data_IF_299973109180
#
_entry.id   IF_299973109180
#
_cell.length_a   1.000
_cell.length_b   1.000
_cell.length_c   1.000
_cell.angle_alpha   90.00
_cell.angle_beta   90.00
_cell.angle_gamma   90.00
#
_symmetry.space_group_name_H-M   'P 1'
#
loop_
_entity.id
_entity.type
_entity.pdbx_description
1 polymer ?
#
# COMPACT_ATOMS: atom_id res chain seq x y z
N UNK A 1 -9.31 -0.51 -15.27
CA UNK A 1 -9.00 -0.65 -13.78
C UNK A 1 -10.16 -1.90 -13.58
N UNK A 2 -9.66 -1.89 -12.16
CA UNK A 2 -10.24 -3.12 -11.35
C UNK A 2 -11.35 -3.02 -11.06
N UNK A 3 -12.00 -1.59 -10.82
CA UNK A 3 -13.17 -1.28 -10.19
C UNK A 3 -14.32 -0.98 -11.29
N UNK A 4 -15.57 -1.71 -11.20
CA UNK A 4 -16.62 -1.54 -12.34
C UNK A 4 -17.67 -0.61 -12.22
N UNK A 5 -17.22 -0.26 -10.83
CA UNK A 5 -18.62 0.96 -11.04
C UNK A 5 -18.11 1.46 -9.20
N UNK A 6 -18.36 2.51 -8.63
CA UNK A 6 -18.11 3.29 -7.40
C UNK A 6 -19.41 3.65 -7.13
N UNK A 7 -19.63 4.16 -5.54
CA UNK A 7 -20.63 5.37 -4.93
C UNK A 7 -20.13 6.03 -4.14
N UNK A 8 -20.59 7.50 -3.85
CA UNK A 8 -20.13 7.98 -3.22
C UNK A 8 -21.06 8.34 -2.05
N UNK A 9 -20.87 8.36 -0.53
CA UNK A 9 -21.73 8.67 0.79
C UNK A 9 -21.14 9.89 1.31
N UNK A 10 -21.44 10.59 1.15
CA UNK A 10 -21.34 11.97 1.41
C UNK A 10 -21.68 12.33 2.83
N UNK A 11 -22.67 11.46 3.66
CA UNK A 11 -23.00 11.81 4.75
C UNK A 11 -22.04 11.17 6.17
N UNK A 12 -21.42 9.43 5.36
CA UNK A 12 -20.12 8.74 5.92
C UNK A 12 -19.16 9.20 5.46
N UNK A 13 -18.31 10.21 4.40
CA UNK A 13 -17.60 10.08 3.72
C UNK A 13 -16.77 9.06 3.28
N UNK A 14 -17.55 8.55 2.77
CA UNK A 14 -17.44 6.86 2.08
C UNK A 14 -16.94 6.59 0.62
N UNK A 15 -16.22 6.20 -0.18
CA UNK A 15 -16.33 5.67 -1.11
C UNK A 15 -16.41 4.09 -1.19
N UNK A 16 -17.76 3.47 -1.88
CA UNK A 16 -17.90 2.27 -2.18
C UNK A 16 -16.93 1.79 -3.43
N UNK A 17 -16.40 0.69 -3.74
CA UNK A 17 -15.86 0.26 -5.01
C UNK A 17 -16.49 -1.22 -5.20
N UNK A 18 -17.12 -1.71 -6.44
CA UNK A 18 -16.66 -2.77 -6.99
C UNK A 18 -16.43 -3.28 -7.66
N UNK A 19 -15.23 -4.56 -7.38
CA UNK A 19 -14.23 -4.70 -8.15
C UNK A 19 -14.72 -5.91 -9.38
N UNK A 20 -14.14 -6.20 -10.21
CA UNK A 20 -14.54 -7.08 -11.40
C UNK A 20 -13.39 -8.20 -10.57
N UNK A 21 -13.83 -9.73 -11.33
CA UNK A 21 -12.86 -10.34 -11.14
C UNK A 21 -11.72 -10.31 -12.24
N UNK A 22 -10.75 -10.13 -11.64
CA UNK A 22 -8.84 -11.02 -11.82
C UNK A 22 -8.65 -11.72 -11.12
N UNK A 23 -7.58 -12.18 -12.12
CA UNK A 23 -6.07 -13.11 -11.37
C UNK A 23 -4.76 -12.44 -10.91
N UNK A 24 -4.01 -12.42 -10.18
CA UNK A 24 -2.47 -12.73 -9.85
C UNK A 24 -2.31 -13.29 -10.44
N UNK A 25 -0.69 -12.93 -11.36
CA UNK A 25 0.14 -13.94 -12.09
C UNK A 25 1.15 -13.81 -11.81
N UNK A 26 1.94 -14.60 -11.66
CA UNK A 26 3.28 -15.05 -11.92
C UNK A 26 4.48 -14.22 -12.39
N UNK A 27 5.63 -14.53 -12.27
CA UNK A 27 6.78 -13.86 -13.06
C UNK A 27 6.84 -14.83 -14.55
N UNK A 28 6.20 -15.83 -14.74
CA UNK A 28 6.08 -16.81 -15.59
C UNK A 28 4.65 -16.62 -16.49
N UNK A 29 3.93 -15.41 -15.53
CA UNK A 29 2.55 -15.63 -16.59
C UNK A 29 1.32 -16.33 -15.92
N UNK A 30 1.57 -17.55 -14.95
CA UNK A 30 0.73 -18.40 -14.94
C UNK A 30 -0.16 -17.85 -13.82
N UNK A 31 -1.41 -18.17 -13.35
CA UNK A 31 -2.49 -17.69 -12.36
C UNK A 31 -1.88 -18.15 -10.89
N UNK A 32 -2.15 -17.77 -9.66
CA UNK A 32 -1.67 -17.63 -8.99
C UNK A 32 -2.64 -17.50 -7.58
N UNK A 33 -3.67 -16.62 -8.09
CA UNK A 33 -4.79 -16.09 -7.25
C UNK A 33 -5.92 -15.35 -7.63
N UNK A 34 -7.07 -15.44 -7.52
CA UNK A 34 -7.83 -14.30 -7.85
C UNK A 34 -7.48 -13.66 -6.99
N UNK A 35 -8.02 -11.85 -7.55
CA UNK A 35 -7.46 -10.66 -6.87
C UNK A 35 -8.67 -10.44 -6.23
N UNK A 36 -8.78 -10.01 -5.06
CA UNK A 36 -10.12 -9.48 -3.87
C UNK A 36 -9.75 -8.00 -3.55
N UNK A 37 -10.49 -7.70 -2.47
CA UNK A 37 -10.73 -6.11 -2.14
C UNK A 37 -9.50 -6.00 -0.61
N UNK A 38 -9.16 -7.75 -0.25
CA UNK A 38 -8.33 -7.86 0.72
C UNK A 38 -7.09 -7.44 0.41
N UNK A 39 -6.21 -7.59 -1.19
CA UNK A 39 -5.19 -6.82 -1.27
C UNK A 39 -5.04 -5.57 -1.91
N UNK A 40 -5.76 -4.85 -1.68
CA UNK A 40 -5.98 -3.25 -1.89
C UNK A 40 -5.85 -2.82 -0.18
N UNK A 41 -6.48 -3.61 0.79
CA UNK A 41 -6.25 -3.68 2.38
C UNK A 41 -4.60 -3.85 2.89
N UNK A 42 -4.26 -4.93 2.00
CA UNK A 42 -2.62 -5.27 2.42
C UNK A 42 -1.68 -4.66 2.29
N UNK A 43 -2.04 -4.18 1.09
CA UNK A 43 -1.32 -3.14 0.66
C UNK A 43 -1.48 -1.85 0.64
N UNK A 44 -1.84 -0.98 1.67
CA UNK A 44 -2.36 -0.25 2.47
C UNK A 44 -1.52 0.00 3.60
N UNK A 45 -2.07 -1.43 4.11
CA UNK A 45 -1.42 -1.83 5.39
C UNK A 45 0.19 -1.74 5.23
N UNK A 46 0.79 -2.32 4.21
CA UNK A 46 2.26 -2.48 3.88
C UNK A 46 2.88 -0.63 3.68
N UNK A 47 2.13 -0.50 3.17
CA UNK A 47 2.35 1.87 2.97
C UNK A 47 2.13 2.22 4.06
N UNK A 48 1.33 1.95 5.14
CA UNK A 48 1.35 2.35 6.86
C UNK A 48 2.51 1.63 7.70
N UNK A 49 3.29 0.54 6.57
CA UNK A 49 4.30 -0.05 8.03
C UNK A 49 5.31 0.96 8.22
N UNK A 50 5.74 1.61 9.18
CA UNK A 50 7.09 2.89 8.87
C UNK A 50 8.41 1.81 8.79
N UNK A 51 8.25 0.36 9.11
CA UNK A 51 9.43 -0.45 8.87
C UNK A 51 9.87 -0.62 7.21
N UNK A 52 9.07 -0.12 6.57
CA UNK A 52 9.01 -0.42 5.22
C UNK A 52 9.25 0.69 4.17
N UNK A 53 9.11 2.44 5.39
CA UNK A 53 9.76 3.24 4.59
C UNK A 53 9.60 4.00 3.62
N UNK A 54 7.92 3.90 3.04
CA UNK A 54 7.20 4.53 1.89
C UNK A 54 7.35 5.93 1.76
N UNK A 55 7.88 6.50 0.95
CA UNK A 55 8.19 7.43 0.36
C UNK A 55 6.58 8.35 -0.03
N UNK A 56 5.47 7.62 -0.26
CA UNK A 56 4.45 7.72 -0.53
C UNK A 56 3.33 7.80 0.37
N UNK A 57 3.82 7.57 1.41
CA UNK A 57 2.69 7.16 2.90
C UNK A 57 1.76 8.80 2.84
N UNK A 58 2.76 9.63 2.76
CA UNK A 58 1.72 11.27 3.03
C UNK A 58 0.23 11.01 2.17
N UNK A 59 0.81 10.41 0.89
CA UNK A 59 -0.80 10.37 -0.03
C UNK A 59 -2.01 9.73 1.11
N UNK A 60 -1.60 8.69 1.45
CA UNK A 60 -2.55 7.79 2.33
C UNK A 60 -2.96 8.69 3.59
N UNK A 61 -1.91 9.47 4.55
CA UNK A 61 -2.27 9.35 5.85
C UNK A 61 -3.12 11.03 5.96
N UNK A 62 -2.93 11.75 4.58
CA UNK A 62 -3.65 12.95 4.61
C UNK A 62 -5.17 12.52 4.54
N UNK A 63 -5.01 11.57 3.50
CA UNK A 63 -6.97 11.71 3.30
C UNK A 63 -7.49 10.51 3.48
N UNK A 64 -7.16 9.57 3.49
CA UNK A 64 -7.83 8.34 4.98
C UNK A 64 -7.99 8.32 6.15
N UNK A 65 -9.24 8.09 6.47
CA UNK A 65 -9.41 7.95 8.14
C UNK A 65 -8.68 7.50 8.72
N UNK A 66 -8.30 7.75 9.91
CA UNK A 66 -7.29 7.13 10.67
C UNK A 66 -5.67 6.74 10.57
N UNK A 67 -5.47 6.74 9.99
CA UNK A 67 -4.53 6.32 8.61
C UNK A 67 -3.14 7.38 9.20
N UNK A 68 -2.83 8.35 9.56
CA UNK A 68 -2.39 9.55 9.95
C UNK A 68 -1.96 8.87 11.86
N UNK A 69 -3.09 8.55 12.16
CA UNK A 69 -2.77 8.13 13.73
C UNK A 69 -2.46 6.83 14.07
N UNK A 70 -3.02 5.91 12.86
CA UNK A 70 -1.75 4.63 13.07
C UNK A 70 -0.61 4.59 12.70
N UNK A 71 -0.04 5.28 11.35
CA UNK A 71 1.11 5.43 11.06
C UNK A 71 2.39 6.58 12.02
N UNK A 72 1.56 7.45 12.82
CA UNK A 72 2.17 8.30 13.45
C UNK A 72 2.40 7.20 14.98
N UNK A 73 1.27 6.99 15.73
CA UNK A 73 1.81 5.46 16.26
C UNK A 73 2.30 4.44 16.48
N UNK A 74 2.64 4.17 15.22
CA UNK A 74 3.71 3.19 15.34
C UNK A 74 5.21 3.83 14.85
N UNK A 75 5.69 4.67 14.19
CA UNK A 75 6.37 6.16 14.10
C UNK A 75 6.93 5.75 15.43
N UNK A 76 6.40 6.23 16.78
CA UNK A 76 6.59 6.58 17.99
C UNK A 76 6.97 5.37 18.73
N UNK A 77 6.52 3.74 18.48
CA UNK A 77 6.73 3.37 19.09
C UNK A 77 7.97 2.58 18.45
N UNK A 78 7.85 2.54 17.13
CA UNK A 78 9.47 2.15 16.67
C UNK A 78 10.68 3.01 17.45
N UNK A 79 10.26 4.58 17.59
CA UNK A 79 11.95 5.19 18.44
C UNK A 79 11.27 4.78 19.91
N UNK A 80 10.52 4.78 20.03
CA UNK A 80 10.54 4.30 21.65
C UNK A 80 11.23 2.95 21.67
N UNK A 81 11.25 1.70 21.06
CA UNK A 81 11.96 0.47 21.00
C UNK A 81 13.01 0.51 20.71
N UNK A 82 13.52 1.56 19.70
CA UNK A 82 14.97 1.70 19.38
C UNK A 82 16.08 2.76 20.21
N UNK A 83 14.94 3.58 20.96
CA UNK A 83 15.67 4.78 21.99
C UNK A 83 16.03 5.97 20.89
N UNK A 84 15.62 6.59 19.61
CA UNK A 84 15.90 7.21 18.69
C UNK A 84 15.41 8.78 19.89
N UNK A 85 16.32 9.93 19.84
CA UNK A 85 16.34 10.98 20.41
C UNK A 85 16.56 12.03 19.01
N UNK A 86 15.26 12.81 18.83
CA UNK A 86 15.18 13.80 17.66
C UNK A 86 16.40 14.57 17.68
N UNK A 87 16.82 15.51 16.79
CA UNK A 87 17.77 16.40 16.78
C UNK A 87 17.05 17.74 17.37
N UNK A 88 15.60 17.39 17.74
CA UNK A 88 15.37 18.72 19.07
C UNK A 88 15.43 18.45 20.76
N UNK A 89 15.90 17.57 20.17
CA UNK A 89 15.69 16.18 21.54
C UNK A 89 14.22 15.57 22.41
N UNK A 90 13.57 15.55 21.46
CA UNK A 90 12.42 14.67 21.90
C UNK A 90 12.34 13.19 21.95
N UNK A 91 11.96 12.82 22.83
CA UNK A 91 12.30 11.68 23.34
C UNK A 91 11.31 10.52 23.82
N UNK A 92 10.73 9.08 23.18
CA UNK A 92 10.13 8.55 23.33
C UNK A 92 10.04 7.09 23.97
N UNK A 93 9.04 7.09 24.65
CA UNK A 93 9.20 5.76 25.75
C UNK A 93 7.76 4.69 25.96
N UNK A 94 8.18 3.52 25.92
CA UNK A 94 6.60 2.96 25.40
C UNK A 94 6.68 2.38 27.04
N UNK A 95 5.53 1.57 27.80
CA UNK A 95 4.92 1.26 28.54
C UNK A 95 5.03 -0.09 28.39
N UNK A 96 4.25 -1.19 29.01
CA UNK A 96 4.13 -2.86 28.68
C UNK A 96 2.77 -2.70 28.01
N UNK A 97 1.74 -1.58 28.36
CA UNK A 97 0.82 -2.24 27.37
C UNK A 97 0.40 -1.64 25.77
N UNK A 98 1.56 -1.13 25.70
CA UNK A 98 2.28 -0.30 24.51
C UNK A 98 1.79 1.33 24.32
N UNK A 99 1.94 1.75 25.62
CA UNK A 99 1.04 3.17 25.45
C UNK A 99 2.52 3.93 25.26
N UNK A 100 2.47 4.87 24.20
CA UNK A 100 3.74 5.22 23.72
C UNK A 100 3.52 6.89 24.41
N UNK A 101 4.62 7.60 25.14
CA UNK A 101 4.72 8.73 25.54
C UNK A 101 5.88 9.64 25.22
N UNK A 102 5.50 10.72 23.84
CA UNK A 102 6.37 11.38 23.07
C UNK A 102 6.64 12.99 24.19
N UNK A 103 7.85 12.85 24.64
CA UNK A 103 7.92 13.75 25.23
C UNK A 103 9.26 14.69 24.67
N UNK A 104 8.61 16.32 24.59
CA UNK A 104 9.05 17.04 23.20
C UNK A 104 10.55 18.31 24.37
N UNK A 105 11.25 18.74 23.93
CA UNK A 105 12.60 19.19 24.67
C UNK A 105 12.20 20.38 25.55
N UNK A 106 11.01 20.73 25.46
CA UNK A 106 10.85 21.95 26.71
C UNK A 106 9.61 21.22 27.92
N UNK A 107 10.00 19.44 27.43
CA UNK A 107 9.61 18.48 28.57
C UNK A 107 7.90 18.59 28.69
N UNK A 108 7.24 18.92 27.64
CA UNK A 108 5.53 18.41 27.70
C UNK A 108 5.26 17.13 26.76
N UNK A 109 4.74 16.19 27.63
CA UNK A 109 4.60 14.54 27.33
C UNK A 109 2.86 14.61 26.63
N UNK A 110 3.12 14.06 25.69
CA UNK A 110 1.71 13.40 24.75
C UNK A 110 2.09 11.67 25.13
N UNK A 111 0.84 11.75 25.01
CA UNK A 111 0.82 10.26 25.41
C UNK A 111 -0.09 9.35 23.84
N UNK A 112 -0.06 8.23 23.52
CA UNK A 112 -0.52 7.88 22.16
C UNK A 112 -0.98 6.30 23.11
N UNK A 113 -2.19 6.00 22.77
CA UNK A 113 -2.79 4.76 22.96
C UNK A 113 -2.32 3.43 21.78
N UNK A 114 -2.12 2.42 21.59
CA UNK A 114 -2.28 1.28 20.78
C UNK A 114 -3.51 1.62 19.63
N UNK A 115 -3.39 1.63 18.64
CA UNK A 115 -4.12 2.15 17.36
C UNK A 115 -3.90 0.89 16.38
N UNK A 116 -5.13 0.43 16.34
CA UNK A 116 -5.19 -1.09 15.59
C UNK A 116 -5.63 -0.47 14.16
N UNK A 117 -5.09 -1.33 12.97
CA UNK A 117 -5.46 -1.22 11.69
C UNK A 117 -6.68 -1.14 11.04
N UNK A 118 -7.67 -1.82 12.11
CA UNK A 118 -9.08 -1.41 11.73
C UNK A 118 -10.17 -0.26 12.23
N UNK A 119 -9.28 0.86 12.26
CA UNK A 119 -9.71 2.16 12.63
C UNK A 119 -9.27 2.56 11.29
N UNK A 120 -8.29 2.18 10.64
CA UNK A 120 -7.73 2.82 9.08
C UNK A 120 -9.04 2.64 8.65
N UNK A 121 -9.43 3.75 7.55
CA UNK A 121 -10.55 4.04 6.58
C UNK A 121 -10.77 2.62 5.29
N UNK A 122 -9.92 2.01 5.20
CA UNK A 122 -10.07 1.35 4.12
C UNK A 122 -10.70 0.05 4.50
N UNK A 123 -11.71 -1.09 3.76
CA UNK A 123 -11.96 -1.89 4.02
C UNK A 123 -12.43 -3.40 2.58
N UNK A 124 -12.35 -4.52 3.11
CA UNK A 124 -12.73 -5.25 2.49
C UNK A 124 -14.07 -5.79 3.22
N UNK A 125 -15.23 -5.28 2.04
CA UNK A 125 -16.67 -5.25 2.88
C UNK A 125 -16.96 -7.22 2.48
N UNK A 126 -16.43 -7.48 1.33
CA UNK A 126 -16.21 -9.11 0.71
C UNK A 126 -15.18 -9.06 -0.14
N UNK A 127 -15.63 -9.84 -1.27
CA UNK A 127 -13.80 -9.92 -1.89
C UNK A 127 -14.27 -9.48 -3.43
N UNK A 128 -15.70 -8.66 -3.63
CA UNK A 128 -15.17 -7.65 -4.49
C UNK A 128 -16.12 -6.57 -4.22
N UNK A 129 -16.29 -5.86 -3.37
CA UNK A 129 -16.25 -4.64 -2.47
C UNK A 129 -15.48 -4.31 -1.59
N UNK A 130 -14.70 -3.00 -1.82
CA UNK A 130 -14.08 -2.19 -1.36
C UNK A 130 -14.29 -1.19 -0.92
N UNK A 131 -14.01 -0.52 0.52
CA UNK A 131 -14.40 1.02 0.83
C UNK A 131 -13.06 1.99 1.51
N UNK A 132 -13.66 3.07 0.94
CA UNK A 132 -12.51 4.15 1.34
C UNK A 132 -13.43 5.29 1.71
N UNK A 133 -12.92 5.08 3.71
CA UNK A 133 -13.67 6.49 4.18
C UNK A 133 -12.42 7.23 4.30
N UNK A 134 -12.66 8.72 4.11
CA UNK A 134 -11.62 9.83 4.06
C UNK A 134 -11.71 10.51 5.29
N UNK A 135 -10.86 11.42 5.60
CA UNK A 135 -10.99 12.46 6.63
C UNK A 135 -11.39 13.89 6.19
N UNK A 136 -12.43 13.78 5.18
CA UNK A 136 -13.18 15.15 4.32
C UNK A 136 -13.38 14.92 2.96
N UNK A 137 -14.06 15.51 2.51
CA UNK A 137 -14.92 15.73 1.43
C UNK A 137 -14.22 16.21 0.26
N UNK A 138 -13.17 14.91 -0.04
CA UNK A 138 -12.27 15.13 -1.82
C UNK A 138 -12.90 14.46 -2.84
N UNK A 139 -12.70 15.89 -3.70
CA UNK A 139 -13.59 15.52 -4.70
C UNK A 139 -12.39 14.84 -6.21
N UNK A 140 -11.33 15.02 -5.94
CA UNK A 140 -10.08 14.34 -6.70
C UNK A 140 -9.40 13.47 -5.84
N UNK A 141 -10.48 12.65 -5.15
CA UNK A 141 -10.04 10.97 -4.74
C UNK A 141 -10.16 9.94 -5.63
N UNK A 142 -10.92 10.21 -6.66
CA UNK A 142 -10.56 9.22 -8.05
C UNK A 142 -9.18 9.19 -8.75
N UNK A 143 -9.21 10.65 -8.65
CA UNK A 143 -7.54 10.78 -9.74
C UNK A 143 -6.72 10.22 -8.47
N UNK A 144 -6.48 10.82 -7.52
CA UNK A 144 -5.24 10.14 -6.40
C UNK A 144 -5.21 8.50 -6.37
N UNK A 145 -6.37 7.78 -6.35
CA UNK A 145 -6.19 5.93 -6.45
C UNK A 145 -5.56 5.47 -7.99
N UNK A 146 -5.07 6.69 -8.92
CA UNK A 146 -4.49 6.00 -9.61
C UNK A 146 -2.21 6.22 -9.29
N UNK A 147 -2.20 6.85 -7.87
CA UNK A 147 -0.92 6.51 -7.30
C UNK A 147 -0.92 5.18 -7.25
N UNK A 148 0.58 4.74 -6.91
CA UNK A 148 1.34 3.42 -6.34
C UNK A 148 0.79 3.11 -5.17
N UNK A 149 0.57 3.91 -3.75
CA UNK A 149 0.22 3.57 -2.91
C UNK A 149 -1.46 2.88 -2.39
N UNK A 150 -2.09 3.20 -3.51
CA UNK A 150 -3.50 3.01 -3.41
C UNK A 150 -3.92 1.71 -4.61
N UNK A 151 -3.22 1.06 -5.37
CA UNK A 151 -2.69 0.03 -5.90
C UNK A 151 -2.52 -1.35 -5.42
N UNK A 152 -3.26 -2.56 -5.13
CA UNK A 152 -3.35 -3.90 -4.79
C UNK A 152 -1.88 -4.76 -5.03
N UNK A 153 -2.06 -5.08 -3.77
CA UNK A 153 -0.44 -5.86 -3.71
C UNK A 153 -0.94 -7.62 -3.18
N UNK A 154 -0.38 -8.95 -3.67
CA UNK A 154 -1.12 -9.63 -3.12
C UNK A 154 -0.36 -9.76 -1.84
N UNK A 155 -1.62 -9.99 -0.68
CA UNK A 155 -1.03 -9.90 0.64
C UNK A 155 -0.24 -11.61 0.94
N UNK A 156 0.28 -12.88 0.37
CA UNK A 156 0.84 -13.03 0.92
C UNK A 156 1.70 -13.47 0.50
N UNK A 157 2.69 -12.60 -0.40
CA UNK A 157 3.89 -12.51 -0.86
C UNK A 157 3.96 -11.01 -0.02
N UNK A 158 2.99 -10.10 0.26
CA UNK A 158 3.54 -9.03 1.42
C UNK A 158 4.30 -9.52 2.58
N UNK A 159 3.12 -10.72 2.96
CA UNK A 159 3.76 -11.38 4.39
C UNK A 159 4.86 -12.25 4.19
N UNK A 160 5.20 -12.77 2.94
CA UNK A 160 6.63 -13.97 2.74
C UNK A 160 7.49 -13.11 2.63
N UNK A 161 7.77 -11.85 2.12
CA UNK A 161 9.50 -11.12 1.18
C UNK A 161 9.40 -9.80 2.36
N UNK A 162 7.97 -9.61 2.80
CA UNK A 162 8.34 -7.92 3.60
C UNK A 162 9.18 -6.88 2.58
N UNK A 163 9.95 -6.76 3.22
CA UNK A 163 10.94 -5.56 2.92
C UNK A 163 12.22 -6.06 1.20
N UNK A 164 11.72 -7.27 1.11
CA UNK A 164 12.15 -8.02 -0.18
C UNK A 164 11.15 -7.95 -1.20
N UNK A 165 9.66 -7.35 -0.87
CA UNK A 165 8.73 -7.41 -2.13
C UNK A 165 8.90 -6.85 -3.20
N UNK A 166 8.58 -7.09 -4.60
CA UNK A 166 8.76 -6.44 -5.99
C UNK A 166 10.50 -5.95 -6.14
N UNK A 167 11.13 -6.81 -5.03
CA UNK A 167 12.75 -6.32 -5.56
C UNK A 167 13.56 -7.53 -6.45
N UNK A 168 12.69 -8.43 -6.94
CA UNK A 168 13.29 -9.28 -7.96
C UNK A 168 11.93 -9.82 -9.02
N UNK A 169 11.90 -10.47 -9.93
CA UNK A 169 10.74 -11.28 -10.36
C UNK A 169 9.61 -12.51 -9.78
N UNK A 170 10.85 -12.84 -8.89
CA UNK A 170 10.19 -14.11 -8.33
C UNK A 170 9.40 -13.26 -7.24
N UNK A 171 9.59 -12.39 -6.50
CA UNK A 171 8.98 -11.77 -5.35
C UNK A 171 7.64 -11.03 -5.57
N UNK A 172 7.73 -10.81 -7.06
CA UNK A 172 6.36 -9.88 -7.28
C UNK A 172 5.27 -10.76 -8.21
N UNK A 173 4.23 -10.40 -7.96
CA UNK A 173 2.65 -10.86 -8.58
C UNK A 173 2.19 -9.04 -9.33
N UNK A 174 1.96 -9.82 -10.19
CA UNK A 174 1.09 -8.79 -11.24
C UNK A 174 -0.27 -9.10 -11.46
N UNK A 175 -1.39 -8.02 -11.83
CA UNK A 175 -2.74 -8.20 -11.70
C UNK A 175 -3.48 -6.98 -13.28
N UNK A 176 -2.21 -6.39 -13.85
CA UNK A 176 -1.94 -5.58 -14.60
C UNK A 176 -2.13 -6.00 -15.94
N UNK A 177 -1.86 -5.62 -17.65
CA UNK A 177 -1.92 -5.54 -18.34
C UNK A 177 -0.27 -6.54 -19.21
N UNK A 178 0.68 -6.22 -17.97
CA UNK A 178 1.83 -6.75 -17.90
C UNK A 178 2.53 -7.42 -17.06
N UNK A 179 2.87 -8.29 -17.22
CA UNK A 179 3.78 -8.57 -15.27
C UNK A 179 5.45 -8.88 -15.68
N UNK A 180 5.90 -8.40 -14.57
CA UNK A 180 7.43 -8.46 -14.42
C UNK A 180 7.90 -9.89 -14.75
N UNK A 181 8.98 -10.52 -16.06
CA UNK A 181 8.91 -11.61 -16.15
C UNK A 181 10.20 -11.99 -15.63
N UNK A 182 11.11 -10.66 -15.84
CA UNK A 182 12.41 -10.82 -15.59
C UNK A 182 12.93 -9.05 -14.67
N UNK A 183 13.63 -9.89 -14.21
CA UNK A 183 14.39 -8.20 -13.57
C UNK A 183 15.74 -8.02 -12.94
N UNK A 184 16.46 -7.40 -13.84
CA UNK A 184 18.27 -7.19 -12.80
C UNK A 184 18.30 -6.23 -12.77
N UNK A 185 18.94 -6.05 -11.50
CA UNK A 185 19.03 -4.42 -11.07
C UNK A 185 20.01 -3.60 -11.57
N UNK A 186 20.03 -2.33 -12.45
CA UNK A 186 20.37 -1.60 -12.98
C UNK A 186 21.29 -1.78 -14.37
N UNK A 187 20.43 -3.09 -14.62
CA UNK A 187 20.69 -3.24 -16.28
C UNK A 187 19.32 -3.78 -16.93
N UNK A 188 18.39 -4.27 -16.81
CA UNK A 188 17.14 -4.45 -17.28
C UNK A 188 16.14 -5.39 -16.86
N UNK A 189 14.72 -4.47 -17.27
CA UNK A 189 13.58 -5.43 -16.70
C UNK A 189 12.29 -5.49 -17.95
N UNK A 190 12.24 -6.75 -18.25
CA UNK A 190 11.47 -7.52 -18.95
C UNK A 190 9.57 -7.57 -18.42
N UNK A 191 9.06 -6.90 -19.20
CA UNK A 191 7.70 -7.12 -18.87
C UNK A 191 6.83 -7.85 -19.77
N UNK A 192 6.33 -8.77 -19.54
CA UNK A 192 5.22 -9.55 -20.42
C UNK A 192 4.23 -8.95 -20.54
N UNK A 193 3.06 -9.63 -21.79
CA UNK A 193 1.73 -8.89 -21.38
C UNK A 193 1.33 -10.35 -20.39
N UNK A 194 0.12 -10.16 -20.09
CA UNK A 194 -0.52 -11.04 -18.79
C UNK A 194 -1.89 -11.59 -19.59
N UNK A 195 -1.87 -12.75 -20.17
CA UNK A 195 -3.05 -13.12 -20.73
C UNK A 195 -4.31 -13.32 -20.18
N UNK A 196 -4.20 -12.75 -19.01
CA UNK A 196 -5.21 -13.18 -17.80
C UNK A 196 -6.27 -12.00 -17.67
N UNK A 197 -5.34 -11.02 -17.85
CA UNK A 197 -5.92 -9.31 -17.77
C UNK A 197 -6.91 -9.37 -18.46
N UNK A 198 -8.23 -8.76 -18.03
CA UNK A 198 -9.66 -8.48 -18.42
C UNK A 198 -9.40 -7.67 -19.87
N UNK A 199 -8.41 -7.12 -19.92
CA UNK A 199 -8.17 -6.31 -21.41
C UNK A 199 -7.05 -6.63 -22.80
N UNK A 200 -7.26 -8.06 -21.89
CA UNK A 200 -5.96 -8.74 -22.69
C UNK A 200 -6.01 -8.44 -24.12
N UNK A 201 -7.41 -8.52 -24.93
CA UNK A 201 -7.51 -8.47 -26.10
C UNK A 201 -7.11 -7.40 -27.17
N UNK A 202 -7.18 -5.65 -26.33
CA UNK A 202 -6.56 -4.67 -26.40
C UNK A 202 -5.09 -4.69 -26.22
N UNK A 203 -4.70 -5.50 -25.66
CA UNK A 203 -2.82 -5.30 -25.66
C UNK A 203 -2.13 -5.69 -26.56
N UNK A 204 -1.75 -4.83 -27.51
CA UNK A 204 -0.73 -5.14 -28.90
C UNK A 204 0.83 -5.53 -28.73
N UNK A 205 1.10 -5.37 -27.46
CA UNK A 205 2.16 -5.33 -27.35
C UNK A 205 2.36 -6.08 -26.36
N UNK A 206 3.47 -7.51 -27.13
CA UNK A 206 3.69 -8.70 -26.18
C UNK A 206 5.07 -8.71 -25.65
N UNK A 207 5.67 -8.05 -25.67
CA UNK A 207 7.09 -7.68 -24.79
C UNK A 207 7.57 -5.83 -24.35
N UNK A 208 7.91 -5.65 -23.33
CA UNK A 208 8.03 -4.36 -23.22
C UNK A 208 9.66 -4.67 -22.56
N UNK A 209 10.67 -4.73 -23.18
CA UNK A 209 11.98 -4.72 -22.32
C UNK A 209 12.71 -2.66 -22.13
N UNK A 210 12.85 -2.42 -20.70
CA UNK A 210 13.67 -1.64 -20.38
C UNK A 210 15.39 -1.70 -20.05
N UNK A 211 16.04 -1.32 -20.80
CA UNK A 211 17.65 -1.14 -20.74
C UNK A 211 18.13 -0.16 -19.94
N UNK A 212 18.54 -0.07 -18.90
CA UNK A 212 19.27 0.92 -18.03
C UNK A 212 20.46 1.43 -18.48
N UNK A 213 21.27 2.26 -19.27
CA UNK A 213 21.87 2.84 -20.64
C UNK A 213 23.09 4.13 -19.23
N UNK A 214 24.06 3.45 -18.82
CA UNK A 214 25.14 4.73 -18.48
C UNK A 214 25.90 5.43 -18.87
N UNK A 215 25.29 5.51 -20.49
CA UNK A 215 26.12 6.64 -21.26
C UNK A 215 26.21 8.05 -20.68
N UNK A 216 26.87 8.64 -20.17
CA UNK A 216 26.65 10.18 -19.84
C UNK A 216 26.81 11.52 -21.48
#
# INVERSE_FOLDING_TARGET
GLATSWDWDADTLTWTFHLREENWVDNNGEVVAPVTAQDFVDALKYVLTPDYASSNVGLVTAYVAGAEDYYNYYVYLNNANTGVVDDDGTTYTADASGVVTVTSADATAETYSPVDFDTVGVKAVDDHTLTYTLNFDFPGFLSLLSYAPYEPAYGPLLEEFADQFCTSAETACSCGAFYLAEYTPLENWVMKKNPENYDADSVYIDTVRYIYNQEE
#
